data_IF_642757937915
#
_entry.id   IF_642757937915
#
_cell.length_a   1.000
_cell.length_b   1.000
_cell.length_c   1.000
_cell.angle_alpha   90.00
_cell.angle_beta   90.00
_cell.angle_gamma   90.00
#
_symmetry.space_group_name_H-M   'P 1'
#
loop_
_entity.id
_entity.type
_entity.pdbx_description
1 polymer ?
#
# COMPACT_ATOMS: atom_id res chain seq x y z
N UNK A 1 13.29 12.01 -14.24
CA UNK A 1 11.82 11.53 -14.51
C UNK A 1 11.02 12.33 -15.56
N UNK A 2 11.04 13.72 -15.78
CA UNK A 2 10.10 14.22 -16.92
C UNK A 2 10.10 13.77 -17.73
N UNK A 3 11.60 13.88 -18.47
CA UNK A 3 11.88 13.40 -19.98
C UNK A 3 11.94 12.04 -20.14
N UNK A 4 11.69 10.85 -19.27
CA UNK A 4 11.28 9.66 -19.82
C UNK A 4 9.75 9.53 -19.81
N UNK A 5 9.15 10.06 -18.95
CA UNK A 5 7.76 10.67 -18.57
C UNK A 5 7.14 11.14 -20.17
N UNK A 6 7.92 11.75 -20.50
CA UNK A 6 7.28 12.57 -21.81
C UNK A 6 7.58 11.54 -23.34
N UNK A 7 9.00 10.92 -22.98
CA UNK A 7 9.15 10.03 -23.78
C UNK A 7 8.04 8.86 -24.29
N UNK A 8 7.77 8.10 -22.32
CA UNK A 8 6.30 7.57 -22.67
C UNK A 8 4.93 7.65 -22.87
N UNK A 9 5.28 9.28 -23.27
CA UNK A 9 3.88 9.21 -23.64
C UNK A 9 3.24 9.56 -24.89
N UNK A 10 4.56 9.66 -25.82
CA UNK A 10 4.51 9.87 -27.34
C UNK A 10 4.34 7.83 -27.61
N UNK A 11 5.24 7.02 -26.95
CA UNK A 11 4.73 5.56 -27.23
C UNK A 11 3.77 4.62 -26.53
N UNK A 12 3.33 5.63 -25.54
CA UNK A 12 1.48 5.24 -24.71
C UNK A 12 0.51 4.55 -25.93
N UNK A 13 0.50 5.37 -26.83
CA UNK A 13 -0.62 4.79 -27.87
C UNK A 13 -0.26 2.98 -28.71
N UNK A 14 1.51 3.39 -28.91
CA UNK A 14 1.67 1.53 -29.21
C UNK A 14 1.72 0.38 -28.35
N UNK A 15 1.91 0.77 -26.48
CA UNK A 15 1.36 0.03 -25.49
C UNK A 15 -0.45 -0.32 -25.68
N UNK A 16 -1.20 0.34 -25.72
CA UNK A 16 -2.55 0.37 -26.51
C UNK A 16 -3.00 -0.51 -27.41
N UNK A 17 -2.09 -1.14 -28.28
CA UNK A 17 -2.37 -1.78 -29.30
C UNK A 17 -2.28 -3.39 -28.77
N UNK A 18 -1.59 -3.33 -27.91
CA UNK A 18 -0.94 -4.65 -27.00
C UNK A 18 -2.38 -5.40 -26.64
N UNK A 19 -2.87 -6.75 -27.17
CA UNK A 19 -4.42 -7.51 -26.50
C UNK A 19 -3.78 -7.82 -24.98
N UNK A 20 -5.11 -7.41 -24.48
CA UNK A 20 -5.32 -7.54 -23.08
C UNK A 20 -4.71 -8.96 -22.22
N UNK A 21 -4.67 -10.08 -23.23
CA UNK A 21 -4.15 -12.07 -22.68
C UNK A 21 -2.87 -11.66 -22.78
N UNK A 22 -2.18 -10.26 -23.57
CA UNK A 22 -0.83 -11.06 -23.56
C UNK A 22 -0.31 -9.98 -22.56
N UNK A 23 -1.12 -8.93 -21.93
CA UNK A 23 -0.44 -7.88 -20.64
C UNK A 23 -1.40 -8.96 -19.48
N UNK A 24 -1.89 -9.60 -19.32
CA UNK A 24 -1.94 -10.42 -17.82
C UNK A 24 -0.84 -11.14 -17.39
N UNK A 25 -0.27 -12.30 -18.27
CA UNK A 25 0.74 -12.95 -17.27
C UNK A 25 1.93 -11.99 -17.31
N UNK A 26 2.64 -10.64 -17.43
CA UNK A 26 3.30 -9.52 -17.22
C UNK A 26 2.68 -9.06 -15.43
N UNK A 27 1.25 -8.95 -15.80
CA UNK A 27 0.83 -8.16 -14.60
C UNK A 27 0.78 -9.34 -13.23
N UNK A 28 0.53 -10.60 -13.70
CA UNK A 28 0.77 -11.64 -12.57
C UNK A 28 2.32 -11.44 -12.13
N UNK A 29 3.42 -11.68 -12.74
CA UNK A 29 4.82 -12.13 -12.89
C UNK A 29 5.17 -10.36 -12.11
N UNK A 30 4.52 -9.40 -12.09
CA UNK A 30 4.98 -7.89 -11.31
C UNK A 30 3.98 -8.26 -10.14
N UNK A 31 3.09 -8.72 -9.94
CA UNK A 31 1.98 -9.05 -8.55
C UNK A 31 3.22 -9.87 -7.56
N UNK A 32 3.66 -10.85 -8.28
CA UNK A 32 4.30 -11.97 -7.60
C UNK A 32 6.25 -10.62 -7.27
N UNK A 33 6.23 -10.36 -8.08
CA UNK A 33 7.39 -9.25 -7.36
C UNK A 33 7.41 -8.56 -6.65
N UNK A 34 6.30 -7.50 -6.56
CA UNK A 34 5.81 -6.79 -5.58
C UNK A 34 5.27 -7.54 -4.09
N UNK A 35 4.83 -8.83 -3.98
CA UNK A 35 4.54 -9.51 -3.25
C UNK A 35 5.89 -9.73 -1.92
N UNK A 36 7.38 -9.64 -3.12
CA UNK A 36 8.30 -9.90 -1.99
C UNK A 36 8.79 -8.89 -1.16
N UNK A 37 8.44 -7.58 -1.33
CA UNK A 37 8.09 -7.13 -0.04
C UNK A 37 7.35 -7.13 1.12
N UNK A 38 6.82 -8.16 1.15
CA UNK A 38 6.12 -8.77 2.80
C UNK A 38 7.38 -9.59 3.39
N UNK A 39 8.06 -10.06 2.48
CA UNK A 39 9.24 -10.76 3.25
C UNK A 39 10.21 -10.00 4.30
N UNK A 40 10.16 -8.64 4.22
CA UNK A 40 10.71 -7.81 5.02
C UNK A 40 10.05 -7.47 5.99
N UNK A 41 8.65 -8.58 6.62
CA UNK A 41 7.85 -7.93 7.61
C UNK A 41 8.65 -8.83 8.80
N UNK A 42 8.53 -7.78 10.06
CA UNK A 42 9.03 -8.84 11.32
C UNK A 42 7.40 -9.41 11.43
N UNK A 43 7.33 -11.20 11.40
CA UNK A 43 6.40 -12.03 11.24
C UNK A 43 6.10 -12.17 12.98
N UNK A 44 7.85 -12.21 13.82
CA UNK A 44 7.42 -12.32 15.01
C UNK A 44 6.56 -11.16 16.62
N UNK A 45 6.57 -10.22 15.54
CA UNK A 45 6.11 -8.94 15.94
C UNK A 45 4.69 -8.51 15.92
N UNK A 46 3.45 -9.19 16.64
CA UNK A 46 2.62 -8.70 16.80
C UNK A 46 1.41 -7.46 16.34
N UNK A 47 2.48 -5.87 16.65
CA UNK A 47 2.50 -4.93 16.72
C UNK A 47 2.72 -4.54 14.83
N UNK A 48 3.15 -5.57 14.29
CA UNK A 48 4.06 -5.26 13.04
C UNK A 48 3.25 -6.08 11.96
N UNK A 49 2.67 -7.88 12.45
CA UNK A 49 2.32 -8.71 11.89
C UNK A 49 0.62 -8.29 11.29
N UNK A 50 -0.15 -7.89 12.85
CA UNK A 50 -1.54 -7.81 12.34
C UNK A 50 -1.77 -6.42 11.84
N UNK A 51 -0.93 -5.41 11.50
CA UNK A 51 -1.39 -4.29 10.89
C UNK A 51 -1.05 -4.45 9.12
N UNK A 52 0.00 -5.50 9.10
CA UNK A 52 0.27 -5.93 7.72
C UNK A 52 -0.72 -6.67 7.01
N UNK A 53 -1.42 -8.29 7.99
CA UNK A 53 -2.46 -8.59 7.50
C UNK A 53 -3.70 -7.87 6.97
N UNK A 54 -4.45 -7.18 8.00
CA UNK A 54 -5.51 -6.27 8.29
C UNK A 54 -4.86 -5.57 6.57
N UNK A 55 -4.02 -4.74 6.69
CA UNK A 55 -3.52 -3.96 5.24
C UNK A 55 -3.79 -4.95 4.05
N UNK A 56 -3.29 -6.10 3.67
CA UNK A 56 -3.27 -6.84 2.51
C UNK A 56 -4.90 -7.38 2.42
N UNK A 57 -5.39 -7.71 3.35
CA UNK A 57 -6.95 -7.84 2.99
C UNK A 57 -8.09 -6.52 3.04
N UNK A 58 -7.72 -5.26 3.65
CA UNK A 58 -8.29 -4.14 3.48
C UNK A 58 -8.70 -4.01 2.03
N UNK A 59 -7.36 -3.87 0.93
CA UNK A 59 -6.91 -3.40 0.09
C UNK A 59 -7.68 -3.93 -1.09
N UNK A 60 -7.78 -4.90 -1.15
CA UNK A 60 -8.93 -6.12 -2.06
C UNK A 60 -10.54 -5.54 -1.69
N UNK A 61 -10.33 -5.72 -0.09
CA UNK A 61 -12.03 -5.88 0.39
C UNK A 61 -12.85 -4.55 0.16
N UNK A 62 -12.02 -3.22 -0.15
CA UNK A 62 -12.30 -1.57 -0.36
C UNK A 62 -12.01 -1.62 -1.58
N UNK A 63 -11.54 -2.21 -2.19
CA UNK A 63 -11.55 -1.96 -3.58
C UNK A 63 -10.62 -0.61 -3.73
N UNK A 64 -9.85 -0.36 -2.98
CA UNK A 64 -9.30 0.92 -3.29
C UNK A 64 -8.05 1.04 -2.37
N UNK A 65 -6.36 1.10 -3.07
CA UNK A 65 -5.50 0.99 -2.20
C UNK A 65 -5.65 1.68 -1.30
N UNK A 66 -5.81 2.85 -1.79
CA UNK A 66 -5.20 3.89 -0.59
C UNK A 66 -6.20 4.05 0.92
N UNK A 67 -7.64 3.37 0.85
CA UNK A 67 -8.35 2.69 1.88
C UNK A 67 -7.76 1.47 2.91
N UNK A 68 -7.27 0.81 1.95
CA UNK A 68 -6.41 -0.52 2.37
C UNK A 68 -5.15 -0.20 3.56
N UNK A 69 -4.69 0.76 2.45
CA UNK A 69 -3.17 1.30 3.82
C UNK A 69 -3.84 1.99 4.59
N UNK A 70 -4.64 2.94 4.57
CA UNK A 70 -4.77 3.96 5.89
C UNK A 70 -5.53 3.06 7.00
N UNK A 71 -6.72 2.35 6.43
CA UNK A 71 -6.71 1.31 7.47
C UNK A 71 -5.13 0.19 8.34
N UNK A 72 -4.56 -0.16 7.29
CA UNK A 72 -3.41 -0.75 7.70
C UNK A 72 -2.60 0.00 8.80
N UNK A 73 -2.41 0.92 8.68
CA UNK A 73 -1.84 2.33 9.36
C UNK A 73 -2.11 2.79 10.67
N UNK A 74 -3.16 2.62 10.47
CA UNK A 74 -4.42 3.22 11.88
C UNK A 74 -4.24 2.25 12.63
N UNK A 75 -4.34 0.85 12.45
CA UNK A 75 -4.52 -0.45 13.09
C UNK A 75 -2.62 -0.81 13.41
N UNK A 76 -1.94 -0.07 13.13
CA UNK A 76 -0.54 -0.08 13.41
C UNK A 76 -0.44 0.81 14.29
N UNK A 77 -0.80 2.21 14.57
CA UNK A 77 -0.45 3.30 15.12
C UNK A 77 -1.21 2.93 16.23
N UNK A 78 -2.56 2.48 16.64
CA UNK A 78 -3.26 1.79 18.02
C UNK A 78 -2.78 0.94 18.30
N UNK A 79 -2.45 -0.14 17.44
CA UNK A 79 -1.24 -1.32 18.44
C UNK A 79 -0.52 -0.75 19.18
N UNK A 80 0.44 -0.26 18.17
CA UNK A 80 2.16 0.21 18.73
C UNK A 80 1.80 0.90 20.10
N UNK A 81 0.80 2.32 19.67
CA UNK A 81 0.28 2.67 20.39
C UNK A 81 -0.16 2.46 22.03
N UNK A 82 -1.06 1.32 21.90
CA UNK A 82 -1.19 0.27 22.73
C UNK A 82 -0.47 -0.50 23.61
N UNK A 83 0.37 -0.86 22.98
CA UNK A 83 1.33 -2.00 23.73
C UNK A 83 3.01 -1.12 23.95
N UNK A 84 3.00 0.64 24.31
CA UNK A 84 3.32 1.08 24.57
C UNK A 84 5.03 1.50 23.82
N UNK A 85 5.23 1.24 22.86
CA UNK A 85 5.94 1.25 21.92
C UNK A 85 6.06 2.52 20.95
N UNK A 86 5.83 3.49 21.20
CA UNK A 86 5.25 4.73 20.64
C UNK A 86 6.51 5.44 19.77
N UNK A 87 8.61 5.21 20.57
CA UNK A 87 9.18 5.71 19.72
C UNK A 87 9.69 4.70 18.92
N UNK A 88 8.60 4.21 18.55
CA UNK A 88 8.45 3.23 16.81
C UNK A 88 8.11 3.77 16.14
N UNK A 89 7.09 4.98 16.22
CA UNK A 89 6.23 5.61 15.26
C UNK A 89 6.56 7.05 14.92
N UNK A 90 7.02 6.71 13.89
CA UNK A 90 7.57 8.12 13.44
C UNK A 90 6.31 9.45 13.10
N UNK A 91 7.05 10.57 13.35
CA UNK A 91 6.08 11.65 13.82
C UNK A 91 5.14 11.85 11.80
N UNK A 92 5.45 11.68 11.11
CA UNK A 92 5.04 11.15 9.56
C UNK A 92 4.11 10.19 9.44
N UNK A 93 3.83 9.41 10.07
CA UNK A 93 3.04 8.36 10.38
C UNK A 93 1.99 8.80 11.03
N UNK A 94 2.21 9.81 12.38
CA UNK A 94 0.75 10.24 13.05
C UNK A 94 0.31 11.43 12.42
N UNK A 95 0.70 11.92 11.70
CA UNK A 95 0.21 12.99 10.56
C UNK A 95 -0.48 12.03 9.70
N UNK A 96 -0.21 11.55 8.97
CA UNK A 96 -0.90 10.46 8.00
C UNK A 96 -2.09 10.06 8.48
N UNK A 97 -2.11 8.92 9.60
CA UNK A 97 -2.73 8.67 10.51
C UNK A 97 -4.30 9.76 10.69
N UNK A 98 -3.74 10.71 11.43
CA UNK A 98 -4.71 11.85 11.40
C UNK A 98 -5.54 12.77 9.97
N UNK A 99 -4.60 12.25 9.14
CA UNK A 99 -5.01 13.20 7.62
C UNK A 99 -6.59 11.77 7.26
N UNK A 100 -6.05 10.27 7.67
CA UNK A 100 -6.97 9.25 6.92
C UNK A 100 -7.94 9.10 7.87
N UNK A 101 -7.77 9.82 9.14
CA UNK A 101 -9.22 10.03 9.80
C UNK A 101 -10.17 11.12 9.88
N UNK A 102 -9.56 11.88 9.65
CA UNK A 102 -10.50 12.67 9.24
C UNK A 102 -10.98 12.35 7.95
N UNK A 103 -10.56 12.08 7.06
CA UNK A 103 -10.79 11.45 5.26
C UNK A 103 -11.97 10.65 6.03
N UNK A 104 -12.41 9.63 6.76
CA UNK A 104 -13.37 8.82 7.27
C UNK A 104 -14.61 9.39 7.55
N UNK A 105 -14.05 10.58 8.66
CA UNK A 105 -14.84 11.32 9.21
C UNK A 105 -15.73 12.39 8.24
N UNK A 106 -15.09 12.84 7.47
CA UNK A 106 -15.44 13.81 6.80
C UNK A 106 -16.04 13.66 5.46
N UNK A 107 -15.99 12.19 4.68
CA UNK A 107 -16.12 11.90 3.25
C UNK A 107 -16.75 10.57 3.63
#
# INVERSE_FOLDING_TARGET
>A
MGVLFIAAMFFAPLAGMIPAYATAGALIYVAMLMMGGMAHINWDEATDSIPAIVTAIMMPLTFSVADGIALGFITYVVLKAGTGKYKEISISLYVLCAIFIAKFIFL
#
